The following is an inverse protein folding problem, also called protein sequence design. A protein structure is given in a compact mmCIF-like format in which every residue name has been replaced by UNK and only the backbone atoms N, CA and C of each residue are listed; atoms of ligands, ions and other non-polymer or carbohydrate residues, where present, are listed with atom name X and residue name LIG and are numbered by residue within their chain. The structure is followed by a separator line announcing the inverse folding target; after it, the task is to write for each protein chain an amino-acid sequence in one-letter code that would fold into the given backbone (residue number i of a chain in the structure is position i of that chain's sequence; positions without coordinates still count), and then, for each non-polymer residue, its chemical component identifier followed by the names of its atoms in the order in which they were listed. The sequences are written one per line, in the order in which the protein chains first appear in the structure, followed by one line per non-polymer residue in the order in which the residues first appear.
data_IF_232416001217
#
_entry.id   IF_232416001217
#
_cell.length_a   1.000
_cell.length_b   1.000
_cell.length_c   1.000
_cell.angle_alpha   90.00
_cell.angle_beta   90.00
_cell.angle_gamma   90.00
#
_symmetry.space_group_name_H-M   'P 1'
#
loop_
_entity.id
_entity.type
_entity.pdbx_description
1 polymer ?
#
# COMPACT_ATOMS: atom_id res chain seq x y z
N UNK A 1 11.48 32.77 -70.42
CA UNK A 1 11.22 31.00 -70.18
C UNK A 1 10.39 30.96 -69.44
N UNK A 2 9.25 30.28 -69.44
CA UNK A 2 8.42 29.36 -67.82
C UNK A 2 7.82 29.86 -66.83
N UNK A 3 6.93 30.34 -66.39
CA UNK A 3 6.07 30.29 -65.45
C UNK A 3 6.24 29.10 -64.91
N UNK A 4 5.21 28.67 -63.52
CA UNK A 4 4.91 28.64 -62.22
C UNK A 4 4.77 27.60 -61.24
N UNK A 5 5.04 28.15 -59.98
CA UNK A 5 4.44 27.40 -58.37
C UNK A 5 3.20 26.30 -58.95
N UNK A 6 3.39 24.95 -58.08
CA UNK A 6 2.87 24.37 -57.59
C UNK A 6 2.33 24.02 -56.25
N UNK A 7 1.23 24.24 -56.21
CA UNK A 7 0.59 24.22 -54.16
C UNK A 7 0.72 22.69 -53.71
N UNK A 8 0.08 22.83 -52.32
CA UNK A 8 -0.21 21.59 -51.89
C UNK A 8 -1.43 21.13 -51.68
N UNK A 9 -2.06 19.54 -51.71
CA UNK A 9 -2.76 19.50 -50.67
C UNK A 9 -2.21 18.00 -50.00
N UNK A 10 -1.69 17.20 -49.27
CA UNK A 10 -1.53 16.18 -48.31
C UNK A 10 -2.38 16.08 -47.43
N UNK A 11 -3.79 15.94 -47.91
CA UNK A 11 -4.77 15.46 -47.09
C UNK A 11 -5.07 14.02 -47.20
N UNK A 12 -4.69 12.81 -46.09
CA UNK A 12 -5.48 11.69 -46.56
C UNK A 12 -5.43 10.97 -45.17
N UNK A 13 -6.03 10.89 -44.46
CA UNK A 13 -5.95 9.92 -42.47
C UNK A 13 -5.70 8.20 -43.07
N UNK A 14 -4.70 7.82 -42.98
CA UNK A 14 -4.35 6.70 -42.49
C UNK A 14 -5.09 5.66 -41.09
N UNK A 15 -6.12 5.25 -41.43
CA UNK A 15 -6.70 4.42 -40.72
C UNK A 15 -5.70 2.88 -40.42
N UNK A 16 -5.30 2.49 -39.29
CA UNK A 16 -5.15 1.22 -38.92
C UNK A 16 -5.60 0.20 -39.30
N UNK A 17 -5.28 -0.70 -39.42
CA UNK A 17 -5.83 -2.15 -39.94
C UNK A 17 -6.64 -3.32 -39.30
N UNK A 18 -7.88 -3.74 -39.67
CA UNK A 18 -8.27 -4.24 -38.30
C UNK A 18 -7.67 -5.55 -38.28
N UNK A 19 -7.79 -6.43 -37.12
CA UNK A 19 -7.66 -7.62 -36.49
C UNK A 19 -7.83 -9.24 -37.14
N UNK A 20 -6.45 -9.24 -37.24
CA UNK A 20 -6.30 -10.79 -37.56
C UNK A 20 -7.34 -12.43 -37.12
N UNK A 21 -8.30 -12.50 -37.54
CA UNK A 21 -8.67 -13.74 -36.95
C UNK A 21 -8.19 -14.86 -36.92
N UNK A 22 -7.88 -15.49 -35.61
CA UNK A 22 -7.02 -16.86 -35.26
C UNK A 22 -7.82 -18.02 -36.38
N UNK A 23 -7.06 -18.67 -36.84
CA UNK A 23 -7.45 -20.50 -37.11
C UNK A 23 -7.62 -21.45 -36.34
N UNK A 24 -8.63 -22.66 -36.02
CA UNK A 24 -8.35 -23.30 -35.06
C UNK A 24 -7.31 -24.19 -35.51
N UNK A 25 -6.45 -24.88 -34.60
CA UNK A 25 -5.72 -25.90 -34.62
C UNK A 25 -6.07 -27.30 -34.75
N UNK A 26 -5.18 -28.54 -35.28
CA UNK A 26 -6.31 -29.77 -35.65
C UNK A 26 -6.08 -31.01 -34.93
N UNK A 27 -6.93 -31.57 -34.61
CA UNK A 27 -7.38 -32.56 -33.74
C UNK A 27 -5.93 -33.61 -33.98
N UNK A 28 -5.04 -34.11 -33.39
CA UNK A 28 -4.42 -34.96 -33.60
C UNK A 28 -5.23 -36.54 -33.05
N UNK A 29 -5.50 -37.54 -34.07
CA UNK A 29 -5.95 -38.85 -33.84
C UNK A 29 -4.95 -40.12 -32.44
N UNK A 30 -5.69 -40.76 -31.92
CA UNK A 30 -5.29 -41.63 -30.94
C UNK A 30 -5.27 -43.09 -31.48
N UNK A 31 -4.36 -43.62 -32.12
CA UNK A 31 -4.02 -44.74 -32.48
C UNK A 31 -4.21 -46.19 -31.34
N UNK A 32 -5.36 -46.92 -31.49
CA UNK A 32 -5.25 -48.54 -30.82
C UNK A 32 -3.88 -49.14 -30.77
N UNK A 33 -3.74 -49.97 -29.75
CA UNK A 33 -2.72 -50.78 -29.18
C UNK A 33 -2.84 -51.28 -27.60
N UNK A 34 -3.38 -52.89 -27.89
CA UNK A 34 -3.24 -53.57 -26.49
C UNK A 34 -4.53 -54.04 -25.86
N UNK A 35 -4.19 -55.34 -25.86
CA UNK A 35 -4.93 -56.76 -26.18
C UNK A 35 -5.08 -57.58 -24.20
N UNK A 36 -6.76 -57.91 -23.52
CA UNK A 36 -7.08 -59.03 -22.86
C UNK A 36 -6.02 -58.96 -21.66
N UNK A 37 -7.06 -60.12 -20.58
CA UNK A 37 -8.68 -60.67 -20.26
C UNK A 37 -9.59 -60.87 -19.56
N UNK A 38 -10.58 -61.75 -19.57
CA UNK A 38 -11.19 -62.11 -19.15
C UNK A 38 -11.12 -63.00 -17.68
N UNK A 39 -11.68 -62.96 -16.54
CA UNK A 39 -13.10 -64.22 -16.52
C UNK A 39 -14.45 -63.12 -15.69
N UNK A 40 -15.27 -63.92 -15.45
CA UNK A 40 -15.68 -65.29 -15.82
C UNK A 40 -17.31 -65.75 -15.17
N UNK A 41 -18.34 -66.19 -15.41
CA UNK A 41 -19.88 -66.29 -15.08
C UNK A 41 -19.61 -66.49 -13.47
N UNK A 42 -20.72 -66.14 -12.83
CA UNK A 42 -21.69 -66.55 -12.22
C UNK A 42 -23.30 -66.16 -12.17
N UNK A 43 -23.80 -67.14 -12.26
CA UNK A 43 -25.69 -67.42 -12.52
C UNK A 43 -25.75 -66.96 -11.19
N UNK A 44 -27.16 -66.65 -10.84
CA UNK A 44 -28.23 -67.59 -10.09
C UNK A 44 -29.83 -66.22 -10.05
N UNK A 45 -30.04 -66.25 -11.29
CA UNK A 45 -31.80 -67.56 -11.04
C UNK A 45 -32.64 -66.59 -10.11
N UNK A 46 -33.35 -67.29 -10.70
CA UNK A 46 -35.17 -66.53 -10.48
C UNK A 46 -35.75 -67.05 -9.39
N UNK A 47 -36.62 -65.73 -9.30
CA UNK A 47 -38.35 -66.03 -8.75
C UNK A 47 -38.67 -64.90 -8.56
N UNK A 48 -40.01 -65.02 -9.42
CA UNK A 48 -40.54 -64.13 -9.31
C UNK A 48 -42.40 -64.49 -8.68
N UNK A 49 -42.81 -63.53 -8.76
CA UNK A 49 -44.56 -63.33 -8.57
C UNK A 49 -45.22 -63.92 -7.00
N UNK A 50 -46.40 -62.42 -6.76
CA UNK A 50 -47.34 -61.97 -6.91
C UNK A 50 -47.71 -60.64 -6.45
N UNK A 51 -48.53 -60.01 -6.93
CA UNK A 51 -49.87 -59.55 -7.99
C UNK A 51 -50.08 -58.13 -6.50
N UNK A 52 -50.98 -57.44 -7.10
CA UNK A 52 -51.83 -57.10 -8.30
C UNK A 52 -52.34 -55.19 -8.07
N UNK A 53 -53.03 -54.87 -9.23
CA UNK A 53 -54.08 -53.56 -9.08
C UNK A 53 -53.22 -52.56 -9.54
N UNK A 54 -53.53 -51.80 -10.61
CA UNK A 54 -53.54 -50.47 -11.40
C UNK A 54 -53.76 -49.48 -10.55
N UNK A 55 -52.83 -48.52 -11.08
CA UNK A 55 -53.41 -47.20 -11.23
C UNK A 55 -52.59 -45.67 -11.85
N UNK A 56 -53.48 -44.95 -13.08
CA UNK A 56 -52.71 -44.30 -13.63
C UNK A 56 -52.44 -43.03 -13.99
N UNK A 57 -51.37 -42.02 -15.01
CA UNK A 57 -51.51 -40.79 -14.71
C UNK A 57 -50.53 -39.73 -14.20
N UNK A 58 -50.13 -38.83 -14.39
CA UNK A 58 -49.36 -39.02 -15.39
C UNK A 58 -47.70 -37.71 -15.14
N UNK A 59 -46.81 -38.20 -16.22
CA UNK A 59 -45.46 -37.98 -16.02
C UNK A 59 -45.58 -36.09 -15.89
N UNK A 60 -44.67 -36.46 -14.08
CA UNK A 60 -44.14 -34.88 -13.80
C UNK A 60 -42.75 -35.11 -14.12
N UNK A 61 -42.48 -34.00 -14.76
CA UNK A 61 -41.33 -33.36 -15.32
C UNK A 61 -40.06 -33.11 -14.41
N UNK A 62 -39.32 -34.28 -13.35
CA UNK A 62 -38.53 -33.73 -12.73
C UNK A 62 -37.05 -33.30 -13.32
N UNK A 63 -37.36 -31.78 -13.70
CA UNK A 63 -36.09 -30.86 -14.16
C UNK A 63 -34.94 -31.51 -13.02
N UNK A 64 -34.34 -32.24 -13.05
CA UNK A 64 -32.48 -32.23 -12.01
C UNK A 64 -32.20 -31.03 -12.47
N UNK A 65 -31.98 -29.72 -11.49
CA UNK A 65 -31.37 -28.93 -11.18
C UNK A 65 -30.35 -29.41 -10.81
N UNK A 66 -29.18 -29.70 -12.09
CA UNK A 66 -27.69 -29.58 -11.70
C UNK A 66 -27.67 -28.50 -11.13
N UNK A 67 -26.95 -28.07 -9.73
CA UNK A 67 -26.41 -27.13 -9.33
C UNK A 67 -24.96 -27.30 -9.87
N UNK A 68 -24.84 -26.75 -10.86
CA UNK A 68 -23.44 -26.25 -11.13
C UNK A 68 -22.93 -25.37 -10.38
N UNK A 69 -22.10 -25.76 -9.76
CA UNK A 69 -21.20 -25.01 -8.60
C UNK A 69 -20.58 -24.30 -9.29
N UNK A 70 -20.81 -23.45 -9.87
CA UNK A 70 -19.90 -22.50 -10.50
C UNK A 70 -18.79 -22.12 -9.56
N UNK A 71 -17.79 -21.76 -10.14
CA UNK A 71 -16.67 -21.87 -9.27
C UNK A 71 -16.65 -20.16 -9.17
N UNK A 72 -17.48 -19.77 -8.14
CA UNK A 72 -17.30 -18.27 -8.19
C UNK A 72 -15.74 -17.94 -8.68
N UNK A 73 -15.25 -17.37 -9.72
CA UNK A 73 -14.18 -16.07 -9.80
C UNK A 73 -14.12 -15.61 -8.27
N UNK A 74 -12.90 -15.64 -7.51
CA UNK A 74 -12.63 -14.45 -6.47
C UNK A 74 -13.26 -13.27 -7.45
N UNK A 75 -14.47 -12.61 -6.79
CA UNK A 75 -15.10 -11.37 -7.76
C UNK A 75 -13.72 -10.52 -7.08
N UNK A 76 -12.75 -9.71 -8.04
CA UNK A 76 -11.85 -8.52 -7.52
C UNK A 76 -12.31 -7.39 -6.61
N UNK A 77 -12.50 -7.69 -5.42
CA UNK A 77 -12.82 -6.10 -4.82
C UNK A 77 -11.90 -5.21 -4.84
N UNK A 78 -12.32 -4.45 -6.53
CA UNK A 78 -11.82 -2.90 -6.39
C UNK A 78 -12.17 -2.13 -5.43
N UNK A 79 -11.06 -0.89 -5.04
CA UNK A 79 -11.04 -0.10 -4.65
C UNK A 79 -12.15 1.03 -5.10
N UNK A 80 -13.40 1.39 -3.54
CA UNK A 80 -14.24 2.57 -3.97
C UNK A 80 -13.84 3.99 -3.97
N UNK A 81 -14.66 4.78 -4.52
CA UNK A 81 -15.20 5.90 -4.66
C UNK A 81 -14.83 6.46 -3.35
N UNK A 82 -15.31 6.09 -2.18
CA UNK A 82 -15.90 6.31 -1.05
C UNK A 82 -14.10 6.19 -0.45
N UNK A 83 -13.61 5.13 -0.72
CA UNK A 83 -12.43 4.64 -0.22
C UNK A 83 -11.18 5.57 -0.23
N UNK A 84 -11.51 6.33 -1.74
CA UNK A 84 -10.79 7.31 -2.55
C UNK A 84 -10.71 8.59 -1.39
N UNK A 85 -12.13 8.53 -1.59
CA UNK A 85 -12.19 10.62 -0.78
C UNK A 85 -12.02 10.06 1.14
N UNK A 86 -12.38 9.06 1.48
CA UNK A 86 -11.56 8.90 2.73
C UNK A 86 -9.76 8.44 2.66
N UNK A 87 -9.33 8.30 1.96
CA UNK A 87 -7.97 8.93 1.61
C UNK A 87 -7.30 10.37 1.67
N UNK A 88 -8.34 11.23 1.13
CA UNK A 88 -8.37 12.91 0.87
C UNK A 88 -7.77 13.03 2.58
N UNK A 89 -8.86 12.80 3.45
CA UNK A 89 -8.52 13.27 4.69
C UNK A 89 -6.96 12.68 5.23
N UNK A 90 -6.49 12.09 4.76
CA UNK A 90 -5.48 11.31 5.62
C UNK A 90 -4.13 11.91 4.43
N UNK A 91 -4.38 12.31 3.35
CA UNK A 91 -3.39 13.24 2.92
C UNK A 91 -3.48 14.51 3.35
N UNK A 92 -4.38 15.13 4.11
CA UNK A 92 -4.07 16.21 5.16
C UNK A 92 -3.08 15.75 6.59
N UNK A 93 -3.62 14.61 7.17
CA UNK A 93 -3.13 13.75 8.03
C UNK A 93 -1.78 13.88 7.60
N UNK A 94 -1.19 13.30 6.64
CA UNK A 94 0.23 12.90 6.21
C UNK A 94 0.78 14.72 6.32
N UNK A 95 0.49 15.61 5.41
CA UNK A 95 0.87 17.08 5.34
C UNK A 95 1.06 17.86 7.01
N UNK A 96 0.03 17.27 8.20
CA UNK A 96 0.48 17.79 9.04
C UNK A 96 1.48 16.91 10.49
N UNK A 97 1.72 15.51 9.73
CA UNK A 97 2.57 14.69 10.30
C UNK A 97 4.06 15.24 9.66
N UNK A 98 4.14 15.62 8.36
CA UNK A 98 4.96 16.38 7.80
C UNK A 98 5.93 17.78 8.43
N UNK A 99 4.78 18.66 8.86
CA UNK A 99 4.84 20.08 9.30
C UNK A 99 5.99 19.59 10.85
N UNK A 100 4.84 18.49 11.35
CA UNK A 100 5.54 18.44 12.89
C UNK A 100 7.09 17.91 12.95
N UNK A 101 7.77 17.28 11.54
CA UNK A 101 9.18 17.38 11.13
C UNK A 101 9.88 18.17 11.17
N UNK A 102 8.87 19.00 9.84
CA UNK A 102 8.82 20.28 9.89
C UNK A 102 10.03 21.51 11.01
N UNK A 103 8.98 21.21 12.02
CA UNK A 103 9.53 22.67 12.49
C UNK A 103 10.36 22.15 13.62
N UNK A 104 10.70 20.57 13.93
CA UNK A 104 12.06 20.14 14.39
C UNK A 104 12.70 18.65 13.68
N UNK A 105 13.32 19.52 13.24
CA UNK A 105 14.56 18.30 12.06
C UNK A 105 15.76 17.46 13.03
N UNK A 106 15.74 17.57 14.47
CA UNK A 106 16.18 16.66 15.24
C UNK A 106 15.54 15.53 15.06
N UNK A 107 17.03 14.27 15.65
CA UNK A 107 16.21 12.85 15.70
C UNK A 107 15.31 12.65 16.93
N UNK A 108 14.69 13.86 17.75
CA UNK A 108 14.23 13.84 18.72
C UNK A 108 12.38 14.16 18.11
N UNK A 109 12.81 15.44 17.13
CA UNK A 109 11.68 15.86 16.66
C UNK A 109 11.14 14.61 15.63
N UNK A 110 11.63 13.72 14.87
CA UNK A 110 11.50 13.01 13.95
C UNK A 110 10.63 11.91 14.77
N UNK A 111 11.76 11.38 16.21
CA UNK A 111 11.05 10.82 16.52
C UNK A 111 9.36 10.58 17.77
N UNK A 112 9.25 12.09 17.83
CA UNK A 112 7.94 12.33 18.62
C UNK A 112 7.04 12.53 17.24
N UNK A 113 7.49 12.62 15.96
CA UNK A 113 6.59 12.66 14.98
C UNK A 113 6.34 11.87 14.61
N UNK A 114 6.77 10.31 14.68
CA UNK A 114 6.65 9.35 14.39
C UNK A 114 5.97 8.95 15.51
N UNK A 115 5.89 8.56 16.87
CA UNK A 115 5.29 8.58 17.83
C UNK A 115 3.85 8.50 17.65
N UNK A 116 3.37 10.14 17.16
CA UNK A 116 2.19 10.68 17.26
C UNK A 116 1.76 9.97 15.81
N UNK A 117 2.50 9.57 14.37
CA UNK A 117 1.86 9.16 13.23
C UNK A 117 1.86 7.53 13.73
N UNK A 118 2.18 6.44 14.22
CA UNK A 118 1.60 5.36 14.49
C UNK A 118 0.57 5.44 14.44
N UNK A 119 -0.60 5.89 15.21
CA UNK A 119 -1.57 6.09 15.95
C UNK A 119 -2.69 6.75 14.63
N UNK A 120 -2.07 7.28 13.69
CA UNK A 120 -2.80 8.14 12.58
C UNK A 120 -2.96 6.90 11.66
N UNK A 121 -1.63 6.40 11.36
CA UNK A 121 -1.46 5.57 10.46
C UNK A 121 -2.37 3.83 10.75
N UNK A 122 -2.41 3.64 11.75
CA UNK A 122 -2.99 2.70 12.42
C UNK A 122 -4.70 2.70 12.54
N UNK A 123 -5.05 3.98 12.43
CA UNK A 123 -6.50 4.75 11.88
C UNK A 123 -6.79 4.27 10.82
N UNK A 124 -6.26 4.50 10.06
CA UNK A 124 -5.82 4.61 7.97
C UNK A 124 -6.28 2.62 7.81
N UNK A 125 -5.04 2.44 8.65
CA UNK A 125 -5.09 0.71 8.73
C UNK A 125 -6.90 0.09 8.97
N UNK A 126 -6.93 0.72 10.20
CA UNK A 126 -8.14 0.34 10.52
C UNK A 126 -9.79 0.72 9.48
N UNK A 127 -9.36 1.65 8.97
CA UNK A 127 -10.15 1.99 7.85
C UNK A 127 -10.52 1.52 6.72
N UNK A 128 -9.08 0.69 6.02
CA UNK A 128 -8.51 -0.21 5.22
C UNK A 128 -9.70 -1.57 5.78
N UNK A 129 -8.89 -2.04 6.69
CA UNK A 129 -9.71 -3.13 7.32
C UNK A 129 -11.19 -3.15 7.01
N UNK A 130 -11.66 -1.90 7.77
CA UNK A 130 -13.27 -1.95 7.58
C UNK A 130 -13.97 -1.87 6.40
N UNK A 131 -13.25 -0.97 5.45
CA UNK A 131 -13.47 -1.27 4.13
C UNK A 131 -13.33 -2.52 3.14
N UNK A 132 -12.52 -3.58 3.68
CA UNK A 132 -12.25 -4.70 3.62
C UNK A 132 -13.04 -6.11 3.73
N UNK A 133 -13.69 -5.49 5.18
CA UNK A 133 -14.77 -6.71 5.79
C UNK A 133 -15.67 -6.40 5.25
N UNK A 134 -16.33 -5.36 5.26
CA UNK A 134 -17.51 -4.47 5.04
C UNK A 134 -17.72 -4.28 3.30
N UNK A 135 -19.09 -4.37 2.90
CA UNK A 135 -19.79 -3.88 1.75
C UNK A 135 -19.90 -2.29 1.99
N UNK A 136 -18.95 -1.67 1.47
CA UNK A 136 -18.94 -0.15 2.34
C UNK A 136 -20.13 0.75 0.97
N UNK A 137 -21.32 0.00 0.35
CA UNK A 137 -22.23 0.04 0.19
C UNK A 137 -23.64 0.19 1.05
N UNK A 138 -23.53 -0.32 1.95
CA UNK A 138 -24.80 -0.12 3.06
C UNK A 138 -24.55 0.99 3.94
N UNK A 139 -25.96 1.36 3.97
CA UNK A 139 -25.58 2.74 4.85
C UNK A 139 -24.59 2.98 6.07
N UNK A 140 -24.89 1.94 6.83
CA UNK A 140 -23.64 1.60 8.15
C UNK A 140 -22.28 1.23 7.52
N UNK A 141 -22.15 0.73 6.67
CA UNK A 141 -20.32 0.78 6.27
C UNK A 141 -20.12 2.12 6.10
N UNK A 142 -21.17 3.25 5.18
CA UNK A 142 -20.84 4.68 4.73
C UNK A 142 -20.57 5.45 5.77
N UNK A 143 -21.62 4.92 6.96
CA UNK A 143 -21.37 5.74 8.37
C UNK A 143 -20.22 5.60 9.00
N UNK A 144 -20.05 4.23 9.16
CA UNK A 144 -18.56 3.90 10.10
C UNK A 144 -17.53 4.42 9.16
N UNK A 145 -17.11 4.49 7.52
CA UNK A 145 -16.62 5.21 7.30
C UNK A 145 -15.83 6.41 8.05
N UNK A 146 -17.69 7.06 7.00
CA UNK A 146 -17.21 8.79 7.63
C UNK A 146 -16.65 8.94 8.68
N UNK A 147 -17.58 8.18 9.38
CA UNK A 147 -17.10 8.37 11.41
C UNK A 147 -15.62 8.04 11.40
N UNK A 148 -14.79 7.32 10.83
CA UNK A 148 -13.18 7.29 10.82
C UNK A 148 -12.53 8.24 10.02
N UNK A 149 -13.17 8.74 8.99
CA UNK A 149 -12.59 9.41 8.03
C UNK A 149 -12.52 10.80 9.37
N UNK A 150 -13.75 11.01 9.99
CA UNK A 150 -13.61 12.57 10.36
C UNK A 150 -12.64 12.54 11.92
N UNK A 151 -12.72 11.47 12.07
CA UNK A 151 -11.92 11.20 13.27
C UNK A 151 -10.31 11.14 12.98
N UNK A 152 -9.93 10.71 11.65
CA UNK A 152 -8.70 10.82 10.84
C UNK A 152 -8.56 12.36 10.31
N UNK A 153 -9.18 13.36 9.83
CA UNK A 153 -9.51 14.85 9.99
C UNK A 153 -8.69 15.51 11.30
N UNK A 154 -9.35 14.80 12.30
CA UNK A 154 -9.38 15.58 13.97
C UNK A 154 -7.41 15.49 13.77
N UNK A 155 -7.34 13.90 13.72
CA UNK A 155 -6.18 13.85 13.90
C UNK A 155 -5.14 14.80 13.85
N UNK A 156 -5.08 14.69 12.28
CA UNK A 156 -4.35 15.29 11.41
C UNK A 156 -4.27 17.02 11.97
N UNK A 157 -5.96 17.22 12.16
CA UNK A 157 -5.34 18.85 12.75
C UNK A 157 -5.13 19.20 13.99
N UNK A 158 -5.12 17.99 14.79
CA UNK A 158 -4.55 18.42 16.45
C UNK A 158 -3.11 17.49 16.23
N UNK A 159 -2.41 17.22 15.28
CA UNK A 159 -1.00 16.79 15.36
C UNK A 159 0.03 18.07 15.42
N UNK A 160 0.02 19.40 14.56
CA UNK A 160 1.08 20.05 15.19
C UNK A 160 1.22 20.68 16.17
N UNK A 161 -0.11 20.44 17.27
CA UNK A 161 -0.72 21.36 18.68
C UNK A 161 -0.34 20.15 19.47
N UNK A 162 0.07 18.52 19.14
CA UNK A 162 -0.30 17.77 20.67
C UNK A 162 0.54 17.54 20.90
N UNK A 163 1.86 18.30 21.29
CA UNK A 163 2.70 18.66 22.72
C UNK A 163 2.14 19.73 23.47
N UNK A 164 1.32 20.41 22.83
CA UNK A 164 1.28 21.57 23.39
C UNK A 164 -0.36 21.75 24.41
N UNK A 165 -1.33 22.13 23.16
CA UNK A 165 -3.23 22.13 23.78
C UNK A 165 -3.86 21.37 22.97
N UNK A 166 -3.75 20.75 22.00
CA UNK A 166 -4.47 19.52 21.64
C UNK A 166 -4.11 18.25 21.69
N UNK A 167 -3.37 18.24 23.13
CA UNK A 167 -3.15 16.65 23.06
C UNK A 167 -4.44 15.81 23.73
N UNK A 168 -5.36 16.24 24.44
CA UNK A 168 -6.96 16.09 24.87
C UNK A 168 -7.58 15.31 22.95
N UNK A 169 -7.65 16.21 22.04
CA UNK A 169 -8.33 16.54 21.02
C UNK A 169 -7.38 15.07 20.37
N UNK A 170 -6.36 14.99 19.98
CA UNK A 170 -5.69 13.89 19.41
C UNK A 170 -5.64 12.50 19.87
N UNK A 171 -5.76 12.23 21.37
CA UNK A 171 -6.16 11.43 22.65
C UNK A 171 -7.58 10.96 22.45
N UNK A 172 -8.38 11.37 22.77
CA UNK A 172 -9.53 11.52 22.47
C UNK A 172 -10.79 11.05 20.98
N UNK A 173 -9.85 11.49 19.77
CA UNK A 173 -10.16 11.77 18.69
C UNK A 173 -9.26 9.95 18.55
N UNK A 174 -8.37 9.49 18.89
CA UNK A 174 -8.23 8.39 18.84
C UNK A 174 -8.53 7.11 19.59
N UNK A 175 -8.81 7.45 20.51
CA UNK A 175 -9.42 6.57 20.90
C UNK A 175 -11.34 6.36 20.65
N UNK A 176 -12.15 8.08 20.28
CA UNK A 176 -13.40 7.31 19.41
C UNK A 176 -12.96 6.73 18.11
N UNK A 177 -12.08 6.83 17.26
CA UNK A 177 -11.87 6.12 16.00
C UNK A 177 -12.08 4.77 16.36
N UNK A 178 -11.18 3.92 17.30
CA UNK A 178 -10.85 2.86 17.85
C UNK A 178 -12.06 2.38 18.46
N UNK A 179 -12.65 2.90 19.06
CA UNK A 179 -14.36 2.34 19.41
C UNK A 179 -15.09 2.44 17.96
N UNK A 180 -15.74 3.21 17.64
CA UNK A 180 -15.83 2.96 15.94
C UNK A 180 -15.57 1.25 15.22
N UNK A 181 -14.38 1.42 14.85
CA UNK A 181 -13.83 0.36 14.28
C UNK A 181 -13.92 -0.72 15.39
N UNK A 182 -14.06 -0.95 16.50
CA UNK A 182 -14.45 -2.24 17.58
C UNK A 182 -15.95 -2.28 16.89
N UNK A 183 -16.52 -1.39 17.04
CA UNK A 183 -18.39 -1.38 16.45
C UNK A 183 -18.43 -2.21 15.40
N UNK A 184 -17.41 -1.66 14.49
CA UNK A 184 -17.69 -2.53 13.30
C UNK A 184 -17.92 -3.78 12.54
N UNK A 185 -16.95 -4.24 13.83
CA UNK A 185 -16.87 -6.06 13.78
C UNK A 185 -17.69 -6.42 14.86
N UNK A 186 -18.74 -5.82 15.22
CA UNK A 186 -19.97 -6.53 15.99
C UNK A 186 -20.51 -7.33 15.21
N UNK A 187 -20.80 -8.69 15.90
CA UNK A 187 -21.89 -9.36 14.93
C UNK A 187 -21.03 -10.27 13.75
N UNK A 188 -19.73 -9.95 13.62
CA UNK A 188 -19.06 -10.67 12.35
C UNK A 188 -18.09 -11.90 12.97
N UNK A 189 -18.35 -13.80 12.62
CA UNK A 189 -18.48 -14.60 13.12
C UNK A 189 -16.56 -14.53 12.97
N UNK A 190 -15.87 -13.99 12.77
CA UNK A 190 -14.55 -14.41 13.03
C UNK A 190 -13.77 -12.43 14.13
N UNK A 191 -14.61 -12.28 14.66
CA UNK A 191 -14.03 -10.82 15.45
C UNK A 191 -13.43 -10.62 16.20
N UNK A 192 -13.15 -12.21 16.74
CA UNK A 192 -11.52 -12.37 17.93
C UNK A 192 -10.35 -12.70 16.80
N UNK A 193 -10.42 -12.60 15.51
CA UNK A 193 -9.03 -12.43 14.93
C UNK A 193 -9.05 -10.51 14.95
N UNK A 194 -9.53 -10.00 14.85
CA UNK A 194 -9.50 -8.41 15.33
C UNK A 194 -9.05 -7.97 16.43
N UNK A 195 -8.08 -8.51 17.59
CA UNK A 195 -8.03 -8.18 18.77
C UNK A 195 -6.89 -6.59 18.76
N UNK A 196 -6.54 -6.15 17.57
CA UNK A 196 -5.82 -5.12 17.39
C UNK A 196 -7.38 -3.64 17.96
N UNK A 197 -8.15 -4.23 17.25
CA UNK A 197 -9.59 -3.20 17.57
C UNK A 197 -10.09 -3.16 18.80
N UNK A 198 -9.50 -4.59 19.50
CA UNK A 198 -9.83 -4.43 20.83
C UNK A 198 -8.88 -4.12 22.17
N UNK A 199 -7.75 -4.32 21.92
CA UNK A 199 -6.63 -3.77 22.40
C UNK A 199 -6.84 -2.25 21.76
N UNK A 200 -6.99 -2.13 20.93
CA UNK A 200 -6.95 -0.40 20.52
C UNK A 200 -7.80 0.64 21.04
N UNK A 201 -9.58 0.14 21.68
CA UNK A 201 -10.31 0.49 22.04
C UNK A 201 -10.39 0.69 23.81
N UNK A 202 -9.55 -0.58 24.20
CA UNK A 202 -9.62 -0.52 25.26
C UNK A 202 -8.13 -0.66 26.26
N UNK A 203 -7.15 -0.68 25.71
CA UNK A 203 -6.33 -0.15 25.90
C UNK A 203 -5.13 1.13 25.46
N UNK A 204 -4.79 0.88 24.22
CA UNK A 204 -3.87 2.10 23.59
C UNK A 204 -4.80 3.19 23.44
N UNK A 205 -6.12 3.24 23.13
CA UNK A 205 -6.82 4.58 23.15
C UNK A 205 -6.93 5.12 24.07
N UNK A 206 -7.31 4.84 25.44
CA UNK A 206 -7.39 5.18 27.39
C UNK A 206 -5.63 5.66 27.37
N UNK A 207 -4.74 5.00 27.00
CA UNK A 207 -3.30 5.69 27.04
C UNK A 207 -3.11 6.35 26.93
N UNK A 208 -3.35 7.14 25.70
CA UNK A 208 -3.47 7.75 24.62
C UNK A 208 -4.49 9.45 25.58
N UNK A 209 -5.66 9.03 25.63
CA UNK A 209 -6.01 10.08 26.47
C UNK A 209 -5.03 10.12 27.91
N UNK A 210 -5.15 9.32 28.71
CA UNK A 210 -3.67 9.44 30.12
C UNK A 210 -2.85 10.26 29.75
N UNK A 211 -1.87 9.71 28.61
CA UNK A 211 -1.11 10.49 28.20
C UNK A 211 -1.46 11.83 27.93
N UNK A 212 -2.39 12.32 27.90
CA UNK A 212 -2.67 13.93 27.05
C UNK A 212 -3.02 14.72 28.27
N UNK A 213 -3.45 13.94 29.56
CA UNK A 213 -3.46 14.70 30.80
C UNK A 213 -2.24 14.92 31.64
N UNK A 214 -0.74 14.32 30.93
CA UNK A 214 0.70 14.47 32.01
C UNK A 214 0.65 15.90 31.11
N UNK A 215 1.98 16.75 31.81
CA UNK A 215 3.24 16.83 31.36
C UNK A 215 4.01 16.04 29.71
N UNK A 216 4.42 17.21 29.41
CA UNK A 216 5.33 17.06 27.49
C UNK A 216 6.18 16.18 27.81
N UNK A 217 6.68 15.60 28.82
CA UNK A 217 7.74 14.87 29.49
C UNK A 217 7.45 13.02 29.21
N UNK A 218 6.28 12.84 30.37
CA UNK A 218 6.05 11.99 30.95
C UNK A 218 4.74 11.57 29.70
N UNK A 219 4.41 12.35 28.88
CA UNK A 219 3.12 12.00 27.58
C UNK A 219 3.46 11.86 26.90
N UNK A 220 5.35 12.23 26.30
CA UNK A 220 5.78 11.56 25.30
C UNK A 220 6.21 10.04 25.21
N UNK A 221 6.62 9.34 26.59
CA UNK A 221 6.77 8.11 27.12
C UNK A 221 5.61 7.48 27.12
N UNK A 222 4.45 7.46 27.52
CA UNK A 222 3.41 6.95 27.44
C UNK A 222 2.85 6.86 26.40
N UNK A 223 2.86 7.48 25.05
CA UNK A 223 2.41 7.73 24.20
C UNK A 223 3.54 7.01 23.03
N UNK A 224 4.44 6.94 23.68
CA UNK A 224 5.53 5.86 22.96
C UNK A 224 5.63 4.68 22.95
N UNK A 225 5.02 4.05 24.51
CA UNK A 225 4.50 2.81 25.00
C UNK A 225 3.09 2.28 24.44
N UNK A 226 2.31 3.13 23.97
CA UNK A 226 0.99 2.90 23.54
C UNK A 226 1.10 2.30 22.12
N UNK A 227 2.11 3.53 21.57
CA UNK A 227 2.49 3.23 19.92
C UNK A 227 3.26 2.19 19.63
N UNK A 228 4.10 1.37 20.73
CA UNK A 228 4.87 0.36 20.81
C UNK A 228 3.46 -0.69 21.40
N UNK A 229 2.76 -0.75 21.91
CA UNK A 229 1.65 -1.24 21.97
C UNK A 229 1.08 -1.92 20.71
N UNK A 230 0.16 -0.82 20.00
CA UNK A 230 -0.09 -1.18 19.06
C UNK A 230 0.74 -1.46 17.43
N UNK A 231 2.51 -1.53 17.66
CA UNK A 231 3.04 -2.38 16.48
C UNK A 231 2.97 -3.65 17.38
N UNK A 232 2.97 -3.82 18.11
CA UNK A 232 3.33 -5.34 18.72
C UNK A 232 1.96 -6.33 18.55
N UNK A 233 1.05 -5.95 18.96
CA UNK A 233 -0.51 -6.28 19.08
C UNK A 233 -0.73 -7.13 17.90
N UNK A 234 -0.49 -6.55 16.05
CA UNK A 234 -0.82 -7.63 15.39
C UNK A 234 0.56 -8.57 14.90
N UNK A 235 1.84 -8.37 15.49
CA UNK A 235 2.23 -9.82 15.66
C UNK A 235 2.36 -10.82 16.75
N UNK A 236 1.34 -10.24 17.84
CA UNK A 236 1.23 -11.53 18.92
C UNK A 236 -0.15 -12.16 18.60
N UNK A 237 -0.75 -11.43 17.80
CA UNK A 237 -2.01 -12.02 17.49
C UNK A 237 -2.19 -12.92 16.25
N UNK A 238 -0.97 -12.74 14.93
CA UNK A 238 -0.73 -13.68 13.71
C UNK A 238 -1.45 -14.50 13.67
N UNK A 239 -1.47 -15.62 14.61
CA UNK A 239 -1.94 -16.65 14.68
C UNK A 239 -3.87 -16.84 14.47
N UNK A 240 -4.15 -15.81 15.23
CA UNK A 240 -5.79 -15.36 15.19
C UNK A 240 -5.77 -14.96 13.78
N UNK A 241 -5.29 -13.99 13.48
CA UNK A 241 -5.16 -13.35 12.37
C UNK A 241 -5.19 -14.39 10.87
N UNK A 242 -4.12 -14.87 11.18
CA UNK A 242 -4.60 -15.46 9.66
C UNK A 242 -5.52 -16.47 9.50
N UNK A 243 -6.67 -16.88 10.60
CA UNK A 243 -7.93 -17.24 10.29
C UNK A 243 -9.27 -16.93 9.79
N UNK A 244 -9.10 -15.40 9.67
CA UNK A 244 -9.97 -14.14 9.45
C UNK A 244 -9.74 -14.14 7.56
N UNK A 245 -10.97 -14.34 7.01
CA UNK A 245 -10.96 -13.96 5.06
C UNK A 245 -10.87 -12.71 5.42
N UNK A 246 -10.01 -12.10 4.68
CA UNK A 246 -9.66 -10.90 3.63
C UNK A 246 -9.13 -10.94 1.92
N UNK A 247 -9.31 -10.08 1.63
CA UNK A 247 -9.44 -9.30 0.12
C UNK A 247 -7.64 -9.25 0.05
N UNK A 248 -6.42 -9.44 0.30
CA UNK A 248 -5.21 -9.15 0.38
C UNK A 248 -4.59 -8.41 -0.93
N UNK A 249 -5.35 -8.76 -2.06
CA UNK A 249 -5.12 -7.60 -3.30
C UNK A 249 -5.42 -6.37 -3.17
N UNK A 250 -6.88 -6.02 -2.65
CA UNK A 250 -7.71 -5.20 -2.07
C UNK A 250 -6.60 -4.19 -1.29
N UNK A 251 -5.78 -4.84 0.09
CA UNK A 251 -5.12 -4.50 1.18
C UNK A 251 -4.27 -3.86 0.48
N UNK A 252 -3.70 -4.79 -0.74
CA UNK A 252 -2.21 -4.36 -1.03
C UNK A 252 -2.46 -2.81 -2.12
N UNK A 253 -3.48 -2.89 -2.68
CA UNK A 253 -4.04 -1.45 -3.62
C UNK A 253 -3.94 -0.49 -2.58
N UNK A 254 -4.86 -0.15 -1.63
CA UNK A 254 -4.78 0.32 -0.86
C UNK A 254 -3.47 1.41 0.03
N UNK A 255 -2.73 -0.10 0.05
CA UNK A 255 -1.11 0.22 0.80
C UNK A 255 -0.56 1.04 -0.11
N UNK A 256 -0.28 0.82 -2.06
CA UNK A 256 -0.33 1.61 -2.90
C UNK A 256 -0.73 2.96 -2.79
N UNK A 257 -1.48 2.83 -2.76
CA UNK A 257 -2.91 4.45 -2.97
C UNK A 257 -2.39 5.17 -1.69
N UNK A 258 -1.60 5.18 -0.71
CA UNK A 258 -1.05 5.91 0.85
C UNK A 258 0.47 5.67 0.19
N UNK A 259 0.92 5.01 -0.39
CA UNK A 259 2.19 5.39 -0.75
C UNK A 259 2.29 6.78 -2.00
N UNK A 260 0.96 7.01 -2.23
CA UNK A 260 0.89 8.04 -4.07
C UNK A 260 0.25 9.18 -3.15
N UNK A 261 -0.31 9.09 -1.54
CA UNK A 261 -0.30 9.88 -0.62
C UNK A 261 0.93 10.69 -0.40
N UNK A 262 1.93 10.12 0.35
CA UNK A 262 3.14 10.25 0.49
C UNK A 262 3.89 10.92 -0.32
N UNK A 263 3.37 10.44 -1.53
CA UNK A 263 4.45 10.93 -2.54
C UNK A 263 3.70 12.64 -2.96
N UNK A 264 2.75 12.35 -3.00
CA UNK A 264 1.62 13.52 -3.44
C UNK A 264 1.88 14.76 -2.26
N UNK A 265 2.38 14.59 -0.98
CA UNK A 265 2.87 15.05 -0.22
C UNK A 265 3.93 15.71 -0.30
N UNK A 266 5.23 15.00 -0.51
CA UNK A 266 6.41 15.56 -1.12
C UNK A 266 6.22 16.36 -2.35
N UNK A 267 5.56 16.46 -3.44
CA UNK A 267 4.78 17.59 -4.39
C UNK A 267 4.42 18.84 -3.98
N UNK A 268 3.53 18.71 -2.84
CA UNK A 268 2.62 19.46 -2.05
C UNK A 268 3.83 20.67 -1.63
N UNK A 269 4.70 20.19 -0.39
CA UNK A 269 5.98 20.51 0.02
C UNK A 269 6.66 21.39 -0.75
N UNK A 270 7.66 20.46 -1.46
CA UNK A 270 8.51 21.13 -2.79
C UNK A 270 7.99 22.12 -3.67
N UNK A 271 6.71 22.10 -4.09
CA UNK A 271 5.83 23.25 -4.47
C UNK A 271 5.49 24.11 -4.16
N UNK A 272 5.06 24.11 -2.55
CA UNK A 272 4.54 25.80 -1.83
C UNK A 272 5.83 26.36 -1.63
N UNK A 273 7.44 25.17 -1.23
CA UNK A 273 8.75 25.99 -0.37
C UNK A 273 9.13 26.68 -2.24
N UNK A 274 8.55 26.14 -3.08
CA UNK A 274 9.39 27.04 -4.32
C UNK A 274 7.98 27.87 -4.77
N UNK A 275 7.18 28.14 -4.28
CA UNK A 275 6.28 29.64 -3.98
C UNK A 275 6.14 30.66 -3.26
N UNK A 276 7.09 30.34 -1.95
CA UNK A 276 7.21 31.65 -1.26
C UNK A 276 8.26 32.36 -1.79
N UNK A 277 8.80 32.55 -2.71
CA UNK A 277 10.05 33.32 -2.89
C UNK A 277 9.32 33.52 -4.86
N UNK A 278 10.02 34.67 -5.70
CA UNK A 278 10.24 34.80 -6.67
C UNK A 278 10.79 32.99 -7.76
N UNK A 279 10.21 32.79 -8.93
CA UNK A 279 10.31 31.42 -9.50
C UNK A 279 11.90 32.24 -10.41
N UNK A 280 13.36 31.61 -10.17
CA UNK A 280 14.34 32.18 -10.85
C UNK A 280 14.50 30.19 -11.62
N UNK A 281 15.52 30.94 -12.04
CA UNK A 281 16.33 29.76 -13.01
C UNK A 281 17.06 28.40 -11.66
N UNK A 282 17.23 28.64 -10.83
CA UNK A 282 17.63 28.02 -10.30
C UNK A 282 16.84 27.18 -9.38
N UNK A 283 15.58 28.05 -8.92
CA UNK A 283 14.84 27.20 -7.98
C UNK A 283 13.77 26.13 -8.63
N UNK A 284 13.67 26.83 -10.16
CA UNK A 284 13.35 25.82 -10.67
C UNK A 284 13.36 24.54 -10.96
N UNK A 285 15.12 24.76 -11.00
CA UNK A 285 16.03 23.62 -11.39
C UNK A 285 16.26 23.12 -9.72
N UNK A 286 16.08 23.15 -8.38
CA UNK A 286 15.87 22.38 -8.02
C UNK A 286 14.48 22.11 -7.54
N UNK A 287 13.36 22.73 -7.75
CA UNK A 287 11.94 21.41 -8.00
C UNK A 287 12.47 20.91 -8.91
N UNK A 288 12.57 21.08 -10.19
CA UNK A 288 12.95 19.98 -11.10
C UNK A 288 13.73 18.39 -10.37
N UNK A 289 14.66 19.03 -10.03
CA UNK A 289 15.39 17.87 -9.66
C UNK A 289 14.20 16.90 -8.49
N UNK A 290 13.77 17.83 -7.24
CA UNK A 290 13.06 17.05 -6.19
C UNK A 290 11.76 16.26 -6.78
N UNK A 291 11.28 16.88 -8.04
CA UNK A 291 10.14 16.34 -9.08
C UNK A 291 10.05 14.71 -9.57
N UNK A 292 12.18 15.27 -10.14
CA UNK A 292 13.04 14.03 -10.77
C UNK A 292 13.09 12.48 -9.53
N UNK A 293 13.06 12.85 -8.12
CA UNK A 293 13.64 12.24 -6.93
C UNK A 293 12.25 11.53 -6.86
N UNK A 294 10.93 12.24 -6.78
CA UNK A 294 9.82 11.76 -6.43
C UNK A 294 8.78 10.42 -7.66
N UNK A 295 9.40 11.26 -8.76
CA UNK A 295 9.30 10.03 -9.94
C UNK A 295 10.34 9.34 -9.98
N UNK A 296 11.41 9.18 -9.34
CA UNK A 296 12.56 8.02 -8.93
C UNK A 296 12.14 7.09 -7.90
N UNK A 297 11.06 7.55 -7.30
CA UNK A 297 10.33 6.68 -5.72
C UNK A 297 9.24 6.12 -6.35
N UNK A 298 8.46 7.01 -6.94
CA UNK A 298 7.65 6.30 -7.80
C UNK A 298 7.84 5.05 -8.67
N UNK A 299 9.03 5.03 -9.29
CA UNK A 299 9.17 4.24 -9.99
C UNK A 299 9.81 2.85 -9.38
N UNK A 300 10.45 2.69 -8.23
CA UNK A 300 11.01 2.39 -7.38
C UNK A 300 9.96 1.20 -6.80
N UNK A 301 9.06 1.96 -6.23
CA UNK A 301 7.60 1.33 -5.84
C UNK A 301 6.66 0.56 -6.86
N UNK A 302 6.53 1.21 -7.92
CA UNK A 302 5.25 0.66 -9.09
C UNK A 302 6.11 0.07 -9.45
N UNK A 303 6.54 0.36 -10.49
CA UNK A 303 7.11 -0.99 -11.42
C UNK A 303 7.93 -2.23 -10.95
N UNK A 304 8.32 -1.95 -10.05
CA UNK A 304 9.27 -2.87 -9.47
C UNK A 304 9.08 -3.77 -7.99
N UNK A 305 8.25 -2.84 -6.96
CA UNK A 305 7.86 -3.44 -5.93
C UNK A 305 6.61 -3.93 -5.62
N UNK A 306 5.89 -3.22 -6.05
CA UNK A 306 4.05 -3.53 -5.71
C UNK A 306 4.06 -4.73 -6.42
N UNK A 307 4.57 -5.45 -8.33
CA UNK A 307 4.21 -6.50 -9.11
C UNK A 307 4.84 -7.20 -7.91
N UNK A 308 5.85 -7.27 -7.42
CA UNK A 308 6.47 -8.27 -6.40
C UNK A 308 5.65 -8.73 -5.28
N UNK A 309 4.86 -7.70 -4.91
CA UNK A 309 3.77 -7.85 -3.77
C UNK A 309 2.46 -8.70 -4.28
N UNK A 310 2.09 -8.40 -4.90
CA UNK A 310 1.06 -8.91 -6.03
C UNK A 310 1.39 -10.08 -6.32
N UNK A 311 2.45 -10.71 -7.15
CA UNK A 311 3.04 -12.17 -7.52
C UNK A 311 3.31 -13.09 -6.21
N UNK A 312 3.41 -12.58 -5.10
CA UNK A 312 3.43 -13.12 -3.90
C UNK A 312 1.90 -13.46 -3.05
N UNK A 313 0.96 -12.84 -3.20
CA UNK A 313 -0.23 -12.79 -3.24
C UNK A 313 -0.72 -13.84 -3.81
N UNK A 314 -0.90 -13.71 -4.70
CA UNK A 314 -1.12 -14.65 -5.79
C UNK A 314 -0.69 -16.33 -5.55
N UNK A 315 0.78 -16.32 -5.56
CA UNK A 315 1.12 -17.55 -5.89
C UNK A 315 1.20 -18.58 -4.37
N UNK A 316 0.65 -18.25 -3.19
CA UNK A 316 0.65 -18.21 -2.05
C UNK A 316 -0.09 -19.20 -1.40
N UNK A 317 -0.77 -20.35 -0.94
CA UNK A 317 -1.86 -20.77 -0.66
C UNK A 317 -1.37 -21.01 1.35
N UNK A 318 -0.14 -20.30 1.82
CA UNK A 318 -0.11 -20.05 3.24
C UNK A 318 0.51 -19.32 3.88
N UNK A 319 1.28 -18.19 2.61
CA UNK A 319 2.11 -16.86 3.19
C UNK A 319 1.06 -15.45 3.75
N UNK A 320 0.00 -15.58 3.79
CA UNK A 320 -0.61 -14.51 4.76
C UNK A 320 -0.07 -13.79 6.27
N UNK A 321 0.77 -14.76 6.79
CA UNK A 321 1.59 -14.55 7.74
C UNK A 321 2.14 -13.54 7.55
N UNK A 322 3.00 -13.94 5.90
CA UNK A 322 4.40 -12.82 5.84
C UNK A 322 3.43 -11.81 5.56
N UNK A 323 2.69 -11.44 4.47
CA UNK A 323 2.60 -10.51 3.38
C UNK A 323 1.75 -9.49 4.72
N UNK A 324 0.82 -9.28 5.81
CA UNK A 324 -0.05 -8.89 6.54
C UNK A 324 1.24 -7.99 6.99
N UNK A 325 2.42 -8.70 7.81
CA UNK A 325 3.52 -7.58 8.21
C UNK A 325 4.15 -6.65 7.54
N UNK A 326 4.57 -7.49 6.11
CA UNK A 326 5.39 -6.70 4.92
C UNK A 326 4.22 -5.26 4.80
N UNK A 327 2.96 -5.98 4.81
CA UNK A 327 2.23 -4.74 4.00
C UNK A 327 2.10 -3.54 5.11
N UNK A 328 1.67 -4.00 6.47
CA UNK A 328 1.54 -2.89 7.35
C UNK A 328 3.03 -1.97 8.36
N UNK A 329 3.48 -2.87 8.47
CA UNK A 329 4.79 -1.96 8.67
C UNK A 329 5.99 -1.64 7.76
N UNK A 330 5.72 -2.69 6.97
CA UNK A 330 6.88 -2.42 5.93
C UNK A 330 6.69 -0.98 5.35
N UNK A 331 5.13 -0.50 4.97
CA UNK A 331 4.63 0.44 4.60
C UNK A 331 4.77 1.55 5.20
N UNK A 332 4.42 1.18 6.74
CA UNK A 332 4.69 2.44 7.80
C UNK A 332 6.29 3.24 7.59
N UNK A 333 6.88 2.39 7.97
CA UNK A 333 8.55 2.81 7.88
C UNK A 333 8.51 3.11 6.62
N UNK A 334 8.43 2.70 5.35
CA UNK A 334 8.54 3.12 3.99
C UNK A 334 7.75 4.91 3.49
N UNK A 335 6.64 5.36 4.47
CA UNK A 335 5.89 6.38 4.80
C UNK A 335 6.34 7.59 5.26
N UNK A 336 7.09 6.90 6.31
CA UNK A 336 8.23 7.54 7.37
C UNK A 336 9.34 7.91 6.63
N UNK A 337 9.66 7.46 5.49
CA UNK A 337 10.77 7.85 5.29
C UNK A 337 10.34 8.94 4.15
N UNK A 338 9.19 8.41 3.50
CA UNK A 338 8.95 9.75 2.51
C UNK A 338 8.51 10.90 3.27
N UNK A 339 8.15 10.85 4.16
CA UNK A 339 7.61 12.30 5.08
C UNK A 339 9.01 13.27 5.37
N UNK A 340 9.94 12.15 5.92
CA UNK A 340 11.89 12.47 5.92
C UNK A 340 12.06 13.58 4.53
N UNK A 341 12.04 12.81 3.30
CA UNK A 341 12.56 13.06 2.49
C UNK A 341 11.75 14.32 1.55
N UNK A 342 10.26 14.90 2.26
CA UNK A 342 9.36 15.67 1.86
C UNK A 342 9.98 16.94 2.48
N UNK A 343 10.29 16.84 3.60
CA UNK A 343 10.41 17.58 4.78
C UNK A 343 12.22 18.73 3.98
N UNK A 344 13.20 17.63 3.82
CA UNK A 344 13.79 17.94 3.33
C UNK A 344 14.73 18.18 2.30
N UNK A 345 13.44 18.06 1.02
CA UNK A 345 13.51 18.55 -0.49
C UNK A 345 12.51 20.24 0.00
N UNK A 346 11.46 20.28 0.71
CA UNK A 346 11.15 21.38 0.93
C UNK A 346 12.10 22.55 1.16
N UNK A 347 12.96 22.35 2.22
CA UNK A 347 14.27 23.24 2.47
C UNK A 347 15.17 23.14 1.69
N UNK A 348 15.56 22.24 0.74
CA UNK A 348 16.61 22.03 -0.16
C UNK A 348 15.79 23.14 -1.36
N UNK A 349 14.55 23.31 -1.86
CA UNK A 349 13.99 23.79 -2.75
C UNK A 349 13.52 25.40 -2.33
N UNK A 350 13.35 25.86 -0.92
CA UNK A 350 13.36 27.30 -0.37
C UNK A 350 14.60 27.94 -0.30
N UNK A 351 15.89 27.66 0.20
CA UNK A 351 17.00 28.06 -0.03
C UNK A 351 18.08 26.93 -0.83
N UNK A 352 18.18 26.84 -2.38
CA UNK A 352 18.51 26.06 -2.72
C UNK A 352 20.07 26.53 -3.39
N UNK A 353 20.33 27.34 -2.81
CA UNK A 353 21.80 27.84 -3.07
C UNK A 353 22.79 27.68 -1.48
N UNK A 354 21.93 27.84 -1.02
CA UNK A 354 22.62 27.19 0.56
C UNK A 354 22.98 25.45 0.92
N UNK A 355 23.55 25.29 1.43
CA UNK A 355 24.03 24.16 1.51
C UNK A 355 23.17 23.60 2.98
N UNK A 356 22.61 22.26 2.78
CA UNK A 356 21.54 21.28 3.28
C UNK A 356 22.18 21.83 5.17
N UNK A 357 21.51 21.78 6.32
CA UNK A 357 22.22 21.36 7.39
C UNK A 357 21.82 20.08 7.57
N UNK A 358 22.81 19.67 8.29
CA UNK A 358 23.35 18.31 8.65
C UNK A 358 21.91 17.26 9.14
N UNK A 359 20.84 17.82 9.74
CA UNK A 359 19.91 17.08 10.33
C UNK A 359 18.86 17.24 8.72
N UNK A 360 18.71 18.19 7.75
CA UNK A 360 18.10 18.02 6.88
C UNK A 360 18.62 16.92 5.53
N UNK A 361 19.57 17.08 5.58
CA UNK A 361 20.67 16.15 5.10
C UNK A 361 20.39 14.57 5.41
N UNK A 362 20.21 14.44 6.87
CA UNK A 362 20.45 13.06 7.24
C UNK A 362 18.77 13.09 7.15
N UNK A 363 17.92 13.50 6.75
CA UNK A 363 15.99 12.91 7.10
C UNK A 363 16.14 12.84 5.03
N UNK A 364 16.81 13.47 4.49
CA UNK A 364 16.83 13.01 2.72
C UNK A 364 17.54 12.00 2.73
N UNK A 365 18.54 11.98 3.07
CA UNK A 365 19.31 10.08 2.54
C UNK A 365 19.27 9.34 3.82
N UNK A 366 18.85 9.32 5.20
CA UNK A 366 18.49 8.34 5.74
C UNK A 366 16.63 7.92 5.35
N UNK A 367 15.78 8.56 5.46
CA UNK A 367 14.88 8.98 4.44
C UNK A 367 14.75 7.77 3.14
N UNK A 368 15.64 7.88 2.66
CA UNK A 368 15.98 7.47 1.26
C UNK A 368 16.52 5.81 1.60
N UNK A 369 17.25 5.82 2.38
CA UNK A 369 17.70 4.24 2.60
C UNK A 369 16.68 3.24 3.71
N UNK A 370 15.76 4.24 4.11
CA UNK A 370 14.30 3.84 4.67
C UNK A 370 13.71 3.49 3.83
N UNK A 371 13.70 4.51 2.42
CA UNK A 371 12.52 3.48 1.57
C UNK A 371 13.27 2.56 0.29
N UNK A 372 14.27 2.67 0.45
CA UNK A 372 14.77 1.86 -0.28
C UNK A 372 14.70 -0.01 0.44
N UNK A 373 15.45 0.12 1.46
CA UNK A 373 15.50 -0.88 2.90
C UNK A 373 14.18 -1.19 2.78
N UNK A 374 13.53 -0.46 3.18
CA UNK A 374 11.53 -1.53 3.69
C UNK A 374 11.59 -2.91 2.74
N UNK A 375 11.91 -2.37 1.17
CA UNK A 375 11.30 -3.14 0.38
C UNK A 375 12.52 -3.81 0.19
N UNK A 376 14.25 -3.71 0.41
CA UNK A 376 14.90 -5.09 0.28
C UNK A 376 14.82 -6.29 1.40
N UNK A 377 14.18 -5.44 2.83
CA UNK A 377 13.35 -6.50 3.77
C UNK A 377 12.64 -7.56 2.97
N UNK A 378 11.95 -6.83 2.61
CA UNK A 378 10.63 -7.07 2.12
C UNK A 378 10.32 -8.53 0.84
N UNK A 379 11.39 -8.21 0.15
CA UNK A 379 11.96 -8.87 -0.96
C UNK A 379 12.79 -10.33 -0.31
N UNK A 380 13.30 -10.13 0.48
CA UNK A 380 14.49 -11.12 1.22
C UNK A 380 13.47 -11.81 2.04
N UNK A 381 12.16 -11.27 2.82
CA UNK A 381 11.43 -12.18 3.19
C UNK A 381 10.73 -12.96 2.27
N UNK A 382 9.83 -12.15 1.20
CA UNK A 382 9.16 -13.13 0.19
C UNK A 382 10.04 -14.05 -0.78
N UNK A 383 10.61 -13.34 -1.21
CA UNK A 383 11.96 -14.43 -2.23
C UNK A 383 13.02 -14.97 -1.91
N UNK A 384 13.36 -14.43 -0.48
CA UNK A 384 14.76 -15.02 -0.34
C UNK A 384 16.25 -14.13 -0.67
N UNK A 385 15.87 -13.32 -1.90
CA UNK A 385 17.10 -12.83 -2.57
C UNK A 385 17.03 -11.39 -2.02
N UNK A 386 18.42 -11.10 -2.21
CA UNK A 386 18.85 -9.38 -1.68
C UNK A 386 18.82 -8.45 -2.99
N UNK A 387 18.07 -7.61 -3.14
CA UNK A 387 18.10 -6.34 -3.47
C UNK A 387 19.26 -5.45 -3.51
N UNK A 388 20.60 -6.08 -4.13
CA UNK A 388 21.68 -5.39 -3.96
C UNK A 388 21.59 -4.38 -4.85
N UNK A 389 21.12 -3.83 -5.50
CA UNK A 389 21.05 -2.55 -6.22
C UNK A 389 20.82 -1.57 -5.42
N UNK A 390 19.91 -1.97 -4.51
CA UNK A 390 18.89 -0.89 -3.57
C UNK A 390 19.67 -0.83 -2.55
N UNK A 391 20.69 -1.75 -1.91
CA UNK A 391 21.00 -2.06 -0.66
C UNK A 391 23.05 -0.70 -1.14
N UNK A 392 23.50 -1.05 -1.95
CA UNK A 392 24.64 -0.44 -3.12
C UNK A 392 23.85 1.20 -2.89
N UNK A 393 22.97 1.58 -3.25
CA UNK A 393 22.36 2.92 -3.45
C UNK A 393 22.38 3.73 -1.78
N UNK A 394 21.36 2.64 -1.35
CA UNK A 394 21.29 3.14 0.18
C UNK A 394 22.64 3.43 0.99
N UNK A 395 23.74 2.40 0.69
CA UNK A 395 25.04 2.69 0.98
C UNK A 395 25.38 3.95 0.59
N UNK A 396 25.37 4.09 -0.77
CA UNK A 396 25.96 5.42 -1.11
C UNK A 396 24.81 7.19 -0.60
N UNK A 397 23.71 6.72 -0.51
CA UNK A 397 23.58 7.69 0.39
C UNK A 397 23.53 8.13 1.84
N UNK A 398 24.02 7.04 2.12
CA UNK A 398 24.95 7.12 3.99
C UNK A 398 25.90 8.18 3.51
N UNK A 399 26.65 7.49 2.53
CA UNK A 399 27.86 8.56 2.04
C UNK A 399 28.04 10.11 2.17
N UNK A 400 26.86 10.18 1.19
CA UNK A 400 26.14 11.65 0.70
C UNK A 400 25.64 12.79 2.09
N UNK A 401 25.13 11.89 3.03
CA UNK A 401 24.83 12.75 4.57
C UNK A 401 26.20 13.59 5.04
N UNK A 402 27.49 12.98 4.83
CA UNK A 402 28.03 13.64 5.02
C UNK A 402 29.29 14.97 4.22
N UNK A 403 28.39 14.75 3.11
CA UNK A 403 28.70 15.35 2.30
C UNK A 403 28.26 16.73 1.65
N UNK A 404 26.81 16.36 1.87
CA UNK A 404 25.54 17.50 1.69
C UNK A 404 25.94 18.95 2.30
N UNK A 405 26.36 18.72 3.58
CA UNK A 405 26.56 20.17 4.41
C UNK A 405 27.67 21.10 3.68
N UNK A 406 28.63 20.54 2.54
CA UNK A 406 29.51 21.16 1.63
C UNK A 406 29.08 21.65 0.76
N UNK A 407 28.00 21.73 0.04
CA UNK A 407 27.41 21.67 -1.42
C UNK A 407 26.03 22.60 -0.71
N UNK A 408 25.58 23.10 -2.23
CA UNK A 408 24.80 23.37 -2.23
C UNK A 408 23.36 22.64 -2.41
N UNK A 409 21.89 23.30 -1.76
CA UNK A 409 21.07 22.09 -1.77
C UNK A 409 20.67 21.42 -2.83
N UNK A 410 20.29 22.25 -3.48
CA UNK A 410 20.08 21.79 -5.42
C UNK A 410 21.30 20.77 -6.21
N UNK A 411 22.22 20.53 -5.27
CA UNK A 411 23.48 19.57 -5.73
C UNK A 411 23.41 18.43 -5.24
N UNK A 412 22.78 18.57 -3.66
CA UNK A 412 22.34 17.54 -3.01
C UNK A 412 21.28 16.43 -3.46
N UNK A 413 20.09 17.35 -3.69
CA UNK A 413 18.57 16.72 -4.23
C UNK A 413 19.70 16.13 -5.98
N UNK A 414 19.60 16.92 -6.34
CA UNK A 414 20.38 16.64 -7.76
C UNK A 414 21.19 15.25 -8.17
N UNK A 415 22.15 15.17 -7.04
CA UNK A 415 22.93 13.72 -6.53
C UNK A 415 21.86 12.33 -6.90
N UNK A 416 21.01 13.46 -5.40
CA UNK A 416 19.54 11.94 -4.96
C UNK A 416 18.54 11.31 -6.27
N UNK A 417 18.72 12.89 -7.27
CA UNK A 417 17.86 12.21 -8.32
C UNK A 417 18.86 11.70 -9.42
N UNK A 418 19.76 11.80 -9.39
CA UNK A 418 20.95 10.83 -10.74
C UNK A 418 20.55 9.72 -9.96
N UNK A 419 21.38 9.02 -8.47
CA UNK A 419 21.44 8.07 -8.33
C UNK A 419 20.15 7.26 -8.26
N UNK A 420 19.14 7.94 -8.08
CA UNK A 420 17.74 7.21 -7.99
C UNK A 420 17.79 6.66 -9.63
N UNK A 421 17.86 7.60 -10.87
CA UNK A 421 17.80 7.17 -12.25
C UNK A 421 18.56 6.25 -12.55
N UNK A 422 19.96 6.07 -12.07
CA UNK A 422 20.98 5.45 -12.23
C UNK A 422 20.27 4.05 -11.63
N UNK A 423 19.90 4.01 -10.62
CA UNK A 423 19.16 2.71 -9.67
C UNK A 423 17.90 2.08 -10.76
N UNK A 424 16.86 3.03 -10.88
CA UNK A 424 15.46 2.34 -11.77
C UNK A 424 16.19 1.89 -13.12
N UNK A 425 17.21 2.05 -14.31
CA UNK A 425 17.61 1.76 -14.90
C UNK A 425 18.62 0.89 -14.86
N UNK A 426 19.18 0.64 -13.62
CA UNK A 426 20.19 -0.78 -12.86
C UNK A 426 18.76 -2.04 -13.12
N UNK A 427 17.68 -1.28 -12.66
CA UNK A 427 16.77 -2.79 -11.85
C UNK A 427 15.99 -3.12 -12.97
N UNK A 428 15.54 -2.11 -14.39
CA UNK A 428 15.15 -2.67 -14.96
C UNK A 428 15.94 -3.54 -16.21
N UNK A 429 16.86 -3.51 -16.30
CA UNK A 429 17.75 -4.64 -16.80
C UNK A 429 17.85 -6.08 -15.75
N UNK A 430 18.23 -5.44 -14.68
CA UNK A 430 18.28 -6.91 -13.44
C UNK A 430 17.28 -7.88 -13.23
N UNK A 431 15.82 -6.75 -12.87
CA UNK A 431 14.83 -7.50 -13.03
C UNK A 431 14.36 -8.49 -13.80
N UNK A 432 13.97 -8.25 -14.81
CA UNK A 432 13.65 -9.33 -16.03
C UNK A 432 14.53 -10.79 -15.87
N UNK A 433 15.82 -10.67 -15.91
CA UNK A 433 16.92 -11.89 -15.52
C UNK A 433 16.63 -12.61 -14.12
N UNK A 434 16.75 -11.98 -12.95
CA UNK A 434 16.16 -12.69 -11.72
C UNK A 434 14.95 -13.26 -11.45
N UNK A 435 13.93 -13.47 -12.34
CA UNK A 435 12.53 -13.77 -11.78
C UNK A 435 12.70 -15.01 -12.86
N UNK A 436 13.75 -15.02 -14.15
CA UNK A 436 13.64 -16.15 -14.92
C UNK A 436 14.70 -17.49 -14.76
N UNK A 437 15.70 -16.88 -13.80
CA UNK A 437 16.18 -17.55 -13.28
C UNK A 437 15.41 -19.05 -11.53
N UNK A 438 14.38 -18.22 -11.34
CA UNK A 438 13.88 -18.67 -10.41
C UNK A 438 12.60 -19.17 -10.24
N UNK A 439 12.32 -19.68 -11.19
CA UNK A 439 11.21 -20.50 -11.96
C UNK A 439 11.52 -21.11 -13.07
#
# INVERSE_FOLDING_TARGET
MGRPRRGDPRHRHQTPPPPRRRRPAPRLERRHLGRRPRPADHRLDSRARHAVVRGSAPAGFLGRRAHSRRKREPTVKRVTWLELFFDLVFVFAVTSASELVHHDHSWLGALRALIVFIPVFWVWVGGTMHANLHEVDTVRGRLGMFAVAFCGLVLGLSLPMTFENAALWFGGTYWAARIVLLLAIQGLPHRAAFTTFTVGAFLTGPLFVVGALLPAGPRTAVWAGAALIDLSVPFLARKRLSSAPFNASHVAERFGLFVIIALGETVIETGSAAGEHDLDALRLGALAAAFAVCCGLWWVYFAFSAPAIHEAIESATARIEIIRPVLSYGHLVLIAGIIGIAVAMGAAVREPAEALHLDEAALLFTGTCIYLGAFAFTRWHMFHTLATPRLVAAAVCLGLIAVAPSIPAIASVALLAALLIILNLVEHHVVPQTLHRTA
#
